data_IF_633280777545
#
_entry.id   IF_633280777545
#
_cell.length_a   1.000
_cell.length_b   1.000
_cell.length_c   1.000
_cell.angle_alpha   90.00
_cell.angle_beta   90.00
_cell.angle_gamma   90.00
#
_symmetry.space_group_name_H-M   'P 1'
#
loop_
_entity.id
_entity.type
_entity.pdbx_description
1 polymer ?
#
# COMPACT_ATOMS: atom_id res chain seq x y z
N UNK A 1 103.27 13.03 39.08
CA UNK A 1 101.61 12.50 39.30
C UNK A 1 100.69 12.97 39.89
N UNK A 2 99.37 13.50 39.44
CA UNK A 2 98.29 13.38 40.00
C UNK A 2 97.88 13.58 39.26
N UNK A 3 96.24 12.69 39.51
CA UNK A 3 95.32 11.86 38.24
C UNK A 3 94.48 12.89 38.23
N UNK A 4 94.31 13.14 36.91
CA UNK A 4 92.74 13.74 36.58
C UNK A 4 91.34 13.18 36.69
N UNK A 5 90.97 12.93 38.11
CA UNK A 5 89.76 11.99 38.25
C UNK A 5 88.61 12.78 37.72
N UNK A 6 87.57 12.38 36.39
CA UNK A 6 86.86 12.67 35.54
C UNK A 6 85.48 12.29 36.30
N UNK A 7 85.46 13.39 37.07
CA UNK A 7 84.19 13.50 37.55
C UNK A 7 83.06 13.96 36.79
N UNK A 8 82.28 12.51 35.91
CA UNK A 8 81.31 12.74 35.13
C UNK A 8 79.99 13.37 35.82
N UNK A 9 79.85 14.78 35.73
CA UNK A 9 78.84 15.47 36.54
C UNK A 9 77.39 14.75 36.26
N UNK A 10 77.19 13.89 37.52
CA UNK A 10 75.83 13.19 37.83
C UNK A 10 74.48 13.79 37.18
N UNK A 11 74.64 15.12 37.87
CA UNK A 11 73.56 16.39 37.65
C UNK A 11 73.28 16.85 36.10
N UNK A 12 74.08 16.77 35.64
CA UNK A 12 73.91 16.84 34.41
C UNK A 12 73.38 15.82 33.26
N UNK A 13 73.71 14.47 33.48
CA UNK A 13 72.70 13.52 32.82
C UNK A 13 72.11 13.07 33.23
N UNK A 14 71.73 13.43 34.91
CA UNK A 14 70.19 13.25 35.33
C UNK A 14 69.28 14.15 34.29
N UNK A 15 69.51 15.52 34.06
CA UNK A 15 68.74 16.49 34.13
C UNK A 15 68.78 16.27 32.55
N UNK A 16 69.82 15.57 31.54
CA UNK A 16 69.31 15.30 30.13
C UNK A 16 68.40 13.91 30.13
N UNK A 17 68.79 13.46 30.59
CA UNK A 17 67.47 12.29 30.87
C UNK A 17 66.15 12.40 31.15
N UNK A 18 66.07 14.05 32.00
CA UNK A 18 64.65 14.23 32.74
C UNK A 18 64.16 15.13 31.22
N UNK A 19 65.13 15.63 30.90
CA UNK A 19 64.44 16.51 29.49
C UNK A 19 64.30 15.61 28.47
N UNK A 20 64.90 14.74 28.00
CA UNK A 20 64.53 13.20 27.33
C UNK A 20 63.19 12.99 27.40
N UNK A 21 62.74 12.23 28.53
CA UNK A 21 61.94 11.52 29.02
C UNK A 21 60.35 12.56 28.74
N UNK A 22 61.26 13.71 29.24
CA UNK A 22 59.90 15.01 29.18
C UNK A 22 59.52 15.46 27.46
N UNK A 23 60.75 15.27 26.60
CA UNK A 23 60.28 15.66 25.15
C UNK A 23 59.43 14.20 24.48
N UNK A 24 59.63 12.96 25.04
CA UNK A 24 59.07 11.40 24.12
C UNK A 24 57.67 11.49 24.89
N UNK A 25 57.50 12.31 26.06
CA UNK A 25 56.06 12.25 26.82
C UNK A 25 55.26 13.33 25.75
N UNK A 26 55.71 14.26 25.72
CA UNK A 26 55.29 15.34 24.65
C UNK A 26 54.49 15.02 23.36
N UNK A 27 55.88 14.14 22.82
CA UNK A 27 56.06 13.96 21.44
C UNK A 27 54.38 12.53 21.21
N UNK A 28 54.58 11.87 22.08
CA UNK A 28 53.55 10.84 22.49
C UNK A 28 52.30 11.67 22.75
N UNK A 29 51.79 12.46 23.41
CA UNK A 29 50.52 13.49 23.85
C UNK A 29 50.39 13.81 22.09
N UNK A 30 51.09 14.57 21.22
CA UNK A 30 50.68 15.03 19.87
C UNK A 30 50.28 14.50 19.29
N UNK A 31 50.95 13.01 18.89
CA UNK A 31 50.10 11.93 18.15
C UNK A 31 48.63 11.53 18.43
N UNK A 32 48.73 11.08 19.84
CA UNK A 32 47.40 10.78 20.31
C UNK A 32 45.84 11.86 19.94
N UNK A 33 46.76 13.07 20.51
CA UNK A 33 45.79 14.21 19.96
C UNK A 33 45.37 14.29 18.18
N UNK A 34 46.73 13.70 17.40
CA UNK A 34 45.87 14.42 15.92
C UNK A 34 45.23 13.33 15.51
N UNK A 35 45.38 12.01 16.26
CA UNK A 35 45.03 10.54 16.00
C UNK A 35 43.49 10.62 16.47
N UNK A 36 42.82 10.92 17.56
CA UNK A 36 41.59 11.60 17.73
C UNK A 36 40.53 13.07 17.32
N UNK A 37 41.82 13.16 16.54
CA UNK A 37 41.02 14.45 15.75
C UNK A 37 40.67 14.23 14.73
N UNK A 38 41.57 13.32 13.86
CA UNK A 38 41.03 12.30 12.53
C UNK A 38 40.02 11.24 12.95
N UNK A 39 39.87 10.82 13.92
CA UNK A 39 38.66 9.92 14.41
C UNK A 39 37.05 10.98 14.54
N UNK A 40 37.36 11.89 14.95
CA UNK A 40 36.37 12.95 15.18
C UNK A 40 35.72 13.30 13.81
N UNK A 41 36.75 13.70 13.17
CA UNK A 41 36.48 14.31 11.59
C UNK A 41 35.91 13.21 10.95
N UNK A 42 36.17 11.92 10.49
CA UNK A 42 35.74 10.59 10.09
C UNK A 42 34.18 10.77 10.84
N UNK A 43 34.05 10.17 11.43
CA UNK A 43 32.75 10.44 12.92
C UNK A 43 31.86 11.63 12.05
N UNK A 44 32.34 12.83 11.89
CA UNK A 44 31.57 13.85 11.24
C UNK A 44 31.30 13.91 9.76
N UNK A 45 31.98 13.05 9.10
CA UNK A 45 32.19 13.37 7.68
C UNK A 45 31.03 11.73 7.23
N UNK A 46 31.26 10.97 8.20
CA UNK A 46 30.25 9.87 7.97
C UNK A 46 28.60 10.52 8.72
N UNK A 47 28.77 11.33 9.72
CA UNK A 47 27.34 11.43 9.93
C UNK A 47 26.76 12.21 9.09
N UNK A 48 27.37 13.91 8.23
CA UNK A 48 27.15 13.86 7.24
C UNK A 48 26.64 13.66 5.77
N UNK A 49 27.42 12.24 5.77
CA UNK A 49 27.19 11.44 4.88
C UNK A 49 25.72 10.84 4.54
N UNK A 50 25.64 10.39 6.06
CA UNK A 50 24.20 9.66 6.42
C UNK A 50 23.19 10.68 6.80
N UNK A 51 23.32 11.82 7.09
CA UNK A 51 22.61 12.73 7.18
C UNK A 51 22.18 13.35 5.07
N UNK A 52 22.72 13.31 4.60
CA UNK A 52 22.22 13.19 2.91
C UNK A 52 22.02 12.20 2.67
N UNK A 53 21.61 10.82 3.13
CA UNK A 53 21.33 9.95 2.75
C UNK A 53 19.87 9.82 3.49
N UNK A 54 19.76 10.02 4.48
CA UNK A 54 18.48 10.36 4.94
C UNK A 54 17.58 11.56 3.97
N UNK A 55 17.93 12.71 3.74
CA UNK A 55 17.39 13.55 3.01
C UNK A 55 16.96 13.30 1.39
N UNK A 56 17.70 12.64 0.59
CA UNK A 56 17.79 11.97 -0.24
C UNK A 56 16.45 10.61 -0.43
N UNK A 57 16.51 10.00 0.90
CA UNK A 57 15.35 9.15 0.71
C UNK A 57 14.08 10.03 0.93
N UNK A 58 13.54 10.97 1.63
CA UNK A 58 12.64 11.53 1.65
C UNK A 58 12.17 12.34 0.47
N UNK A 59 13.72 12.61 -0.24
CA UNK A 59 12.81 13.40 -1.42
C UNK A 59 12.49 12.20 -2.61
N UNK A 60 13.17 10.93 -2.74
CA UNK A 60 13.14 10.21 -3.46
C UNK A 60 11.40 9.42 -3.08
N UNK A 61 10.70 9.54 -2.06
CA UNK A 61 9.16 9.02 -1.26
C UNK A 61 8.62 10.46 -1.86
N UNK A 62 9.06 11.60 -1.93
CA UNK A 62 8.11 12.21 -2.47
C UNK A 62 7.95 12.36 -4.12
N UNK A 63 8.99 12.10 -4.45
CA UNK A 63 9.02 11.61 -6.44
C UNK A 63 8.08 10.01 -6.43
N UNK A 64 8.15 9.58 -5.45
CA UNK A 64 7.59 8.35 -6.01
C UNK A 64 6.09 8.37 -5.61
N UNK A 65 5.27 9.26 -6.27
CA UNK A 65 3.80 8.52 -6.47
C UNK A 65 2.65 8.86 -5.56
N UNK A 66 1.94 10.09 -5.99
CA UNK A 66 0.92 10.05 -5.28
C UNK A 66 0.40 8.49 -5.31
N UNK A 67 0.18 7.61 -4.10
CA UNK A 67 -0.72 6.19 -4.47
C UNK A 67 -1.55 6.49 -4.67
N UNK A 68 -1.95 6.31 -5.88
CA UNK A 68 -3.10 6.28 -6.64
C UNK A 68 -4.02 5.41 -5.73
N UNK A 69 -5.13 5.26 -5.25
CA UNK A 69 -6.19 4.35 -4.80
C UNK A 69 -6.31 3.54 -6.26
N UNK A 70 -6.47 2.42 -6.54
CA UNK A 70 -6.98 1.39 -7.98
C UNK A 70 -7.64 0.42 -6.86
N UNK A 71 -9.23 0.40 -8.13
CA UNK A 71 -9.77 -0.47 -8.11
C UNK A 71 -10.09 -1.41 -9.62
N UNK A 72 -10.51 -2.53 -9.77
CA UNK A 72 -11.01 -2.97 -10.47
C UNK A 72 -12.85 -3.50 -10.72
N UNK A 73 -13.28 -2.59 -11.68
CA UNK A 73 -14.81 -2.94 -11.50
C UNK A 73 -15.26 -4.09 -12.74
N UNK A 74 -15.90 -5.04 -12.68
CA UNK A 74 -16.28 -5.97 -13.33
C UNK A 74 -17.64 -5.70 -13.70
N UNK A 75 -17.10 -5.29 -15.22
CA UNK A 75 -18.51 -5.18 -16.18
C UNK A 75 -18.75 -6.08 -17.33
N UNK A 76 -19.37 -6.65 -18.03
CA UNK A 76 -19.60 -7.72 -18.82
C UNK A 76 -19.55 -7.14 -20.49
N UNK A 77 -18.58 -8.16 -21.35
CA UNK A 77 -18.23 -8.01 -22.79
C UNK A 77 -19.34 -7.95 -23.71
N UNK A 78 -19.48 -6.79 -24.41
CA UNK A 78 -20.65 -7.13 -25.57
C UNK A 78 -20.60 -8.16 -26.12
N UNK A 79 -20.07 -8.80 -26.59
CA UNK A 79 -19.59 -10.03 -27.28
C UNK A 79 -20.16 -11.20 -26.48
N UNK A 80 -20.07 -10.94 -25.51
CA UNK A 80 -20.01 -12.41 -24.66
C UNK A 80 -20.30 -12.02 -23.27
N UNK A 81 -21.49 -12.99 -22.16
CA UNK A 81 -21.95 -12.92 -21.21
C UNK A 81 -20.79 -13.35 -19.96
N UNK A 82 -19.47 -12.56 -20.15
CA UNK A 82 -18.37 -13.17 -19.71
C UNK A 82 -17.71 -11.61 -18.57
N UNK A 83 -17.79 -11.22 -17.80
CA UNK A 83 -16.94 -10.20 -17.04
C UNK A 83 -15.44 -10.11 -16.69
N UNK A 84 -15.16 -8.70 -16.86
CA UNK A 84 -14.30 -7.85 -17.67
C UNK A 84 -13.46 -7.17 -16.38
N UNK A 85 -12.33 -7.03 -16.00
CA UNK A 85 -12.28 -6.77 -14.76
C UNK A 85 -11.60 -5.06 -15.91
N UNK A 86 -12.39 -3.84 -15.40
CA UNK A 86 -12.01 -2.40 -15.19
C UNK A 86 -11.12 -2.01 -14.10
N UNK A 87 -9.74 -1.15 -14.75
CA UNK A 87 -9.26 -0.67 -13.73
C UNK A 87 -9.34 0.65 -13.32
N UNK A 88 -9.90 1.34 -12.82
CA UNK A 88 -9.76 2.61 -12.29
C UNK A 88 -9.05 3.48 -11.33
N UNK A 89 -8.29 4.43 -11.82
CA UNK A 89 -7.63 5.15 -10.45
C UNK A 89 -8.62 6.21 -9.92
N UNK A 90 -8.26 6.15 -8.32
CA UNK A 90 -8.67 7.48 -7.83
C UNK A 90 -7.85 8.65 -6.91
N UNK A 91 -8.24 9.49 -6.90
CA UNK A 91 -7.10 10.67 -6.14
C UNK A 91 -7.11 10.56 -5.05
N UNK A 92 -8.49 10.24 -4.53
CA UNK A 92 -8.78 10.34 -3.17
C UNK A 92 -8.79 8.93 -2.37
N UNK A 93 -7.91 8.79 -1.51
CA UNK A 93 -7.79 6.91 -0.98
C UNK A 93 -8.84 6.91 -0.03
N UNK A 94 -9.91 6.06 0.13
CA UNK A 94 -11.23 5.79 1.05
C UNK A 94 -10.66 5.87 2.37
N UNK A 95 -10.78 6.40 3.71
CA UNK A 95 -10.60 6.28 4.88
C UNK A 95 -10.78 4.80 5.30
N UNK A 96 -11.70 4.39 4.75
CA UNK A 96 -11.87 2.94 5.51
C UNK A 96 -12.95 1.95 4.26
N UNK A 97 -12.77 0.70 4.52
CA UNK A 97 -13.40 -0.25 3.88
C UNK A 97 -15.07 0.14 3.17
N UNK A 98 -15.94 0.70 3.85
CA UNK A 98 -16.93 0.78 3.72
C UNK A 98 -17.36 2.16 2.54
N UNK A 99 -16.14 3.00 2.98
CA UNK A 99 -16.14 3.99 2.41
C UNK A 99 -16.18 3.33 0.68
N UNK A 100 -14.71 2.79 0.82
CA UNK A 100 -14.43 2.63 -0.82
C UNK A 100 -15.27 1.47 -1.57
N UNK A 101 -16.32 0.60 -0.75
CA UNK A 101 -16.89 -0.04 -1.33
C UNK A 101 -18.32 0.56 -2.03
N UNK A 102 -18.69 1.62 -0.98
CA UNK A 102 -19.96 2.46 -1.46
C UNK A 102 -19.29 3.00 -2.94
N UNK A 103 -17.81 3.45 -3.14
CA UNK A 103 -17.17 4.24 -4.28
C UNK A 103 -17.25 2.99 -5.21
N UNK A 104 -16.80 1.82 -5.01
CA UNK A 104 -16.72 1.17 -5.70
C UNK A 104 -17.95 0.64 -6.65
N UNK A 105 -19.47 0.82 -5.94
CA UNK A 105 -20.32 0.32 -6.25
C UNK A 105 -21.16 1.57 -7.12
N UNK A 106 -21.10 2.78 -6.29
CA UNK A 106 -21.24 3.98 -7.25
C UNK A 106 -20.31 3.87 -8.85
N UNK A 107 -19.52 3.87 -8.59
CA UNK A 107 -18.65 3.68 -10.20
C UNK A 107 -19.20 2.49 -10.88
N UNK A 108 -19.39 1.45 -10.43
CA UNK A 108 -20.14 0.17 -11.06
C UNK A 108 -21.44 0.95 -11.55
N UNK A 109 -22.41 1.56 -10.85
CA UNK A 109 -23.68 2.19 -11.77
C UNK A 109 -23.56 2.95 -12.87
N UNK A 110 -22.21 4.18 -12.18
CA UNK A 110 -21.96 4.90 -13.60
C UNK A 110 -21.79 4.12 -15.05
N UNK A 111 -20.85 3.12 -14.97
CA UNK A 111 -20.93 2.05 -16.02
C UNK A 111 -19.38 1.97 -16.36
N UNK A 112 -19.30 1.36 -17.36
CA UNK A 112 -17.50 1.28 -18.39
C UNK A 112 -17.00 2.30 -18.83
N UNK A 113 -15.65 2.41 -18.94
CA UNK A 113 -14.82 3.39 -19.66
C UNK A 113 -14.82 3.35 -20.58
N UNK A 114 -14.27 1.77 -20.64
CA UNK A 114 -13.34 0.86 -21.66
C UNK A 114 -14.19 0.77 -23.02
N UNK A 115 -14.14 0.74 -24.36
CA UNK A 115 -14.54 0.24 -25.48
C UNK A 115 -15.26 -0.98 -25.58
N UNK A 116 -16.02 -1.61 -25.78
CA UNK A 116 -16.65 -3.02 -25.64
C UNK A 116 -16.81 -3.69 -24.42
N UNK A 117 -17.29 -3.15 -23.62
CA UNK A 117 -18.14 -3.37 -21.93
C UNK A 117 -19.18 -2.49 -21.80
N UNK A 118 -20.19 -3.21 -21.77
CA UNK A 118 -21.32 -2.71 -21.43
C UNK A 118 -22.00 -2.90 -19.77
N UNK A 119 -22.62 -2.26 -19.15
CA UNK A 119 -23.21 -1.78 -17.82
C UNK A 119 -23.47 -3.19 -17.49
N UNK A 120 -23.84 -3.53 -16.36
CA UNK A 120 -24.28 -4.70 -15.53
C UNK A 120 -25.47 -4.54 -14.67
N UNK A 121 -26.09 -3.23 -14.49
CA UNK A 121 -26.87 -2.36 -14.02
C UNK A 121 -27.96 -1.94 -14.56
N UNK A 122 -29.10 -1.67 -14.61
CA UNK A 122 -29.74 -0.19 -14.72
C UNK A 122 -29.38 1.07 -14.38
N UNK A 123 -29.42 1.45 -15.37
CA UNK A 123 -28.71 3.03 -15.47
C UNK A 123 -29.05 3.68 -14.06
N UNK A 124 -30.65 3.07 -13.80
CA UNK A 124 -31.42 3.72 -12.94
C UNK A 124 -31.20 3.73 -11.39
N UNK A 125 -30.40 2.23 -10.76
CA UNK A 125 -30.52 2.06 -10.25
C UNK A 125 -29.39 2.90 -9.03
N UNK A 126 -30.43 3.09 -8.13
CA UNK A 126 -29.51 3.86 -6.85
C UNK A 126 -28.45 2.76 -5.72
N UNK A 127 -27.82 3.15 -5.80
CA UNK A 127 -27.16 2.64 -3.82
C UNK A 127 -27.86 3.59 -2.94
N UNK A 128 -29.02 2.77 -2.27
CA UNK A 128 -29.73 3.37 -0.72
C UNK A 128 -28.63 3.33 0.39
N UNK A 129 -27.89 2.60 0.62
CA UNK A 129 -26.93 1.99 2.02
C UNK A 129 -25.88 0.91 1.77
N UNK A 130 -25.52 1.05 2.15
CA UNK A 130 -24.18 -0.09 2.39
C UNK A 130 -23.72 -0.09 3.47
N UNK A 131 -24.20 -1.68 4.08
CA UNK A 131 -23.53 -2.09 5.77
C UNK A 131 -22.16 -3.10 5.30
N UNK A 132 -21.66 -3.19 6.26
CA UNK A 132 -20.55 -4.30 6.60
C UNK A 132 -21.00 -5.06 8.21
N UNK A 133 -20.73 -6.06 7.88
CA UNK A 133 -21.20 -6.70 9.87
C UNK A 133 -20.58 -8.60 9.14
N UNK A 134 -19.90 -8.51 10.37
CA UNK A 134 -18.24 -9.26 9.86
C UNK A 134 -17.86 -9.42 8.81
N UNK A 135 -17.85 -10.27 7.73
CA UNK A 135 -16.94 -10.36 6.69
C UNK A 135 -18.33 -10.72 4.91
N UNK A 136 -18.89 -9.78 5.62
CA UNK A 136 -20.64 -9.75 4.42
C UNK A 136 -20.80 -8.45 4.50
N UNK A 137 -20.78 -7.90 2.65
CA UNK A 137 -21.14 -6.68 2.54
C UNK A 137 -23.06 -6.46 2.08
N UNK A 138 -23.55 -5.88 2.80
CA UNK A 138 -25.17 -5.68 2.66
C UNK A 138 -25.39 -4.23 1.56
N UNK A 139 -25.25 -4.17 0.10
CA UNK A 139 -25.57 -2.84 -0.35
C UNK A 139 -27.45 -3.14 -0.84
N UNK A 140 -27.89 -2.20 -0.33
CA UNK A 140 -29.20 -1.95 -0.24
C UNK A 140 -29.44 -1.34 -1.46
N UNK A 141 -29.97 -1.90 -2.29
CA UNK A 141 -30.47 -0.95 -3.98
C UNK A 141 -32.23 -0.88 -3.61
N UNK A 142 -32.19 0.34 -4.69
CA UNK A 142 -33.52 0.81 -5.03
C UNK A 142 -34.44 0.30 -5.85
N UNK A 143 -35.92 0.07 -5.90
CA UNK A 143 -36.69 -1.00 -6.50
C UNK A 143 -36.61 -1.05 -7.90
N UNK A 144 -35.59 0.17 -8.96
CA UNK A 144 -35.17 0.23 -9.97
C UNK A 144 -34.30 -1.00 -10.32
N UNK A 145 -33.56 -1.96 -9.80
CA UNK A 145 -32.62 -2.28 -9.63
C UNK A 145 -33.36 -3.52 -10.32
N UNK A 146 -34.57 -3.75 -9.50
CA UNK A 146 -35.16 -5.14 -9.93
C UNK A 146 -35.78 -4.96 -11.19
N UNK A 147 -37.00 -3.88 -10.92
CA UNK A 147 -37.92 -3.51 -12.01
C UNK A 147 -37.44 -3.51 -13.45
N UNK A 148 -36.12 -2.42 -13.38
CA UNK A 148 -35.66 -2.20 -14.96
C UNK A 148 -34.69 -3.10 -15.34
N UNK A 149 -34.28 -4.27 -14.27
CA UNK A 149 -33.36 -4.96 -14.76
C UNK A 149 -34.08 -6.06 -16.35
N UNK A 150 -32.85 -6.10 -17.13
CA UNK A 150 -33.07 -7.12 -18.30
C UNK A 150 -33.67 -8.04 -18.65
N UNK A 151 -33.25 -8.89 -17.28
CA UNK A 151 -33.39 -10.24 -16.86
C UNK A 151 -32.98 -11.42 -17.41
N UNK A 152 -33.85 -12.33 -17.48
CA UNK A 152 -32.79 -14.18 -17.95
C UNK A 152 -31.84 -14.15 -17.17
N UNK A 153 -31.69 -15.25 -17.58
CA UNK A 153 -30.01 -16.32 -16.45
C UNK A 153 -29.25 -15.57 -17.13
N UNK A 154 -28.50 -15.62 -18.19
CA UNK A 154 -26.79 -14.86 -18.54
C UNK A 154 -26.71 -13.35 -17.78
N UNK A 155 -28.17 -12.98 -17.61
CA UNK A 155 -28.36 -10.98 -16.92
C UNK A 155 -27.91 -11.32 -15.60
N UNK A 156 -28.94 -12.04 -15.15
CA UNK A 156 -28.87 -11.92 -13.79
C UNK A 156 -27.76 -12.43 -12.86
N UNK A 157 -27.16 -13.51 -13.86
CA UNK A 157 -25.82 -14.43 -12.87
C UNK A 157 -24.96 -12.94 -13.48
N UNK A 158 -25.05 -12.57 -14.37
CA UNK A 158 -23.49 -11.45 -14.79
C UNK A 158 -23.81 -9.98 -13.84
N UNK A 159 -25.18 -9.78 -13.92
CA UNK A 159 -25.80 -8.23 -12.63
C UNK A 159 -25.02 -8.66 -11.04
N UNK A 160 -25.02 -10.17 -11.05
CA UNK A 160 -24.71 -10.76 -9.25
C UNK A 160 -23.45 -10.68 -9.49
N UNK A 161 -23.09 -11.09 -9.40
CA UNK A 161 -21.05 -11.76 -9.81
C UNK A 161 -20.64 -10.35 -10.16
N UNK A 162 -21.07 -9.33 -10.89
CA UNK A 162 -20.43 -7.80 -11.14
C UNK A 162 -20.15 -7.13 -10.00
N UNK A 163 -21.58 -7.15 -9.35
CA UNK A 163 -21.61 -6.57 -7.65
C UNK A 163 -20.42 -7.46 -6.72
N UNK A 164 -21.29 -8.82 -6.72
CA UNK A 164 -20.29 -9.45 -5.62
C UNK A 164 -18.51 -9.38 -6.28
N UNK A 165 -18.07 -9.97 -7.17
CA UNK A 165 -16.46 -10.00 -7.73
C UNK A 165 -16.12 -8.19 -7.59
N UNK A 166 -16.66 -7.33 -7.95
CA UNK A 166 -16.24 -5.95 -7.63
C UNK A 166 -15.98 -5.37 -5.97
N UNK A 167 -16.97 -5.49 -5.39
CA UNK A 167 -16.61 -6.13 -3.82
C UNK A 167 -15.26 -6.72 -3.02
N UNK A 168 -15.69 -8.50 -3.59
CA UNK A 168 -14.92 -9.22 -2.65
C UNK A 168 -13.42 -9.00 -3.00
N UNK A 169 -13.23 -8.57 -4.35
CA UNK A 169 -11.73 -8.49 -4.88
C UNK A 169 -11.28 -7.54 -4.93
N UNK A 170 -11.84 -6.24 -4.23
CA UNK A 170 -10.94 -5.37 -3.76
C UNK A 170 -10.84 -5.27 -2.46
N UNK A 171 -11.88 -5.58 -1.80
CA UNK A 171 -11.62 -5.37 -0.55
C UNK A 171 -11.54 -7.10 0.40
N UNK A 172 -10.31 -6.99 1.14
CA UNK A 172 -9.96 -8.61 1.59
C UNK A 172 -11.06 -8.23 2.37
N UNK A 173 -11.33 -7.65 3.38
CA UNK A 173 -12.76 -7.48 4.37
C UNK A 173 -14.17 -8.22 3.87
N UNK A 174 -14.32 -8.23 2.80
CA UNK A 174 -15.51 -8.63 2.08
C UNK A 174 -15.49 -10.07 1.05
N UNK A 175 -15.56 -11.06 1.97
CA UNK A 175 -16.01 -12.51 1.68
C UNK A 175 -16.91 -12.33 0.70
N UNK A 176 -18.08 -12.22 1.36
CA UNK A 176 -19.53 -12.24 0.53
C UNK A 176 -20.28 -10.89 0.61
N UNK A 177 -21.70 -11.27 -0.16
CA UNK A 177 -22.08 -9.96 -0.50
C UNK A 177 -23.25 -10.34 -0.34
N UNK A 178 -24.38 -10.39 0.38
CA UNK A 178 -25.79 -10.14 0.90
C UNK A 178 -26.67 -8.88 0.00
N UNK A 179 -27.57 -9.20 -1.54
CA UNK A 179 -27.92 -7.71 -1.77
C UNK A 179 -29.36 -7.71 -1.33
N UNK A 180 -29.33 -6.64 -0.93
CA UNK A 180 -30.81 -6.38 -0.42
C UNK A 180 -31.52 -5.21 -1.27
N UNK A 181 -33.09 -4.98 -1.75
CA UNK A 181 -33.73 -4.09 -2.34
C UNK A 181 -35.17 -3.54 -1.45
N UNK A 182 -34.82 -2.26 -1.59
CA UNK A 182 -35.74 -1.11 -0.70
C UNK A 182 -35.59 -1.77 1.16
N UNK A 183 -34.19 -2.25 1.66
CA UNK A 183 -33.77 -2.45 2.87
C UNK A 183 -34.10 -4.05 3.44
N UNK A 184 -34.60 -5.07 2.60
CA UNK A 184 -35.20 -6.33 1.95
C UNK A 184 -34.24 -6.84 1.69
N UNK A 185 -34.26 -8.65 1.89
CA UNK A 185 -33.48 -9.80 1.29
C UNK A 185 -34.60 -9.65 -0.08
N UNK A 186 -33.74 -10.33 -1.44
CA UNK A 186 -34.85 -10.35 -2.34
C UNK A 186 -34.57 -12.32 -2.38
N UNK A 187 -35.32 -13.47 -2.62
CA UNK A 187 -34.99 -14.42 -3.33
C UNK A 187 -34.16 -14.71 -4.49
N UNK A 188 -34.44 -14.05 -5.42
CA UNK A 188 -33.92 -13.91 -6.47
C UNK A 188 -33.80 -12.69 -7.21
N UNK A 189 -33.09 -12.09 -8.22
CA UNK A 189 -33.22 -10.70 -8.93
C UNK A 189 -34.44 -11.02 -9.83
N UNK A 190 -33.97 -12.20 -10.76
CA UNK A 190 -34.80 -12.52 -11.94
C UNK A 190 -35.38 -14.12 -12.21
N UNK A 191 -35.31 -14.66 -11.18
CA UNK A 191 -35.68 -15.88 -10.58
C UNK A 191 -34.43 -16.99 -11.09
N UNK A 192 -33.81 -16.86 -11.82
CA UNK A 192 -32.13 -17.89 -11.42
C UNK A 192 -31.47 -18.46 -10.80
N UNK A 193 -31.11 -17.22 -9.95
CA UNK A 193 -30.23 -17.55 -8.91
C UNK A 193 -30.27 -16.68 -7.46
N UNK A 194 -30.05 -18.24 -6.84
CA UNK A 194 -30.70 -17.85 -5.19
C UNK A 194 -29.85 -16.32 -4.94
N UNK A 195 -30.22 -15.05 -4.28
CA UNK A 195 -29.93 -14.61 -3.78
C UNK A 195 -30.42 -14.13 -2.32
N UNK A 196 -31.39 -15.48 -1.45
CA UNK A 196 -31.19 -15.15 -0.03
C UNK A 196 -30.07 -15.91 0.82
N UNK A 197 -29.06 -15.81 0.54
CA UNK A 197 -27.82 -15.76 1.20
C UNK A 197 -26.76 -15.40 0.57
N UNK A 198 -25.77 -14.94 1.53
CA UNK A 198 -24.96 -14.07 1.09
C UNK A 198 -23.55 -14.76 -0.20
N UNK A 199 -23.74 -14.23 -1.41
CA UNK A 199 -22.74 -14.75 -2.10
C UNK A 199 -21.54 -14.48 -2.32
N UNK A 200 -20.43 -15.72 -2.34
CA UNK A 200 -18.87 -15.86 -2.24
C UNK A 200 -18.86 -15.50 -3.96
N UNK A 201 -17.32 -14.89 -4.52
CA UNK A 201 -17.00 -14.54 -5.30
C UNK A 201 -16.68 -15.71 -6.21
N UNK A 202 -16.89 -15.43 -7.59
CA UNK A 202 -16.97 -16.37 -8.17
C UNK A 202 -15.94 -16.27 -9.57
N UNK A 203 -14.84 -16.65 -9.67
CA UNK A 203 -13.35 -16.21 -10.51
C UNK A 203 -13.52 -17.09 -11.67
N UNK A 204 -14.65 -17.94 -12.27
CA UNK A 204 -15.04 -18.43 -13.27
C UNK A 204 -16.40 -18.12 -14.46
N UNK A 205 -16.50 -16.94 -13.99
CA UNK A 205 -17.30 -15.50 -14.56
C UNK A 205 -16.38 -14.53 -15.30
N UNK A 206 -15.07 -14.43 -14.81
CA UNK A 206 -13.89 -13.20 -15.51
C UNK A 206 -13.39 -13.93 -16.85
N UNK A 207 -13.11 -13.07 -17.55
CA UNK A 207 -12.12 -13.84 -18.53
C UNK A 207 -10.81 -13.70 -17.81
N UNK A 208 -10.37 -15.03 -18.60
CA UNK A 208 -9.04 -15.11 -18.38
C UNK A 208 -8.50 -15.78 -17.21
N UNK A 209 -9.48 -16.07 -15.95
CA UNK A 209 -9.26 -16.26 -14.89
C UNK A 209 -10.27 -18.42 -15.37
N UNK A 210 -9.62 -19.07 -16.11
CA UNK A 210 -10.06 -20.13 -15.36
C UNK A 210 -9.07 -21.09 -14.55
N UNK A 211 -9.19 -21.48 -13.89
CA UNK A 211 -8.67 -21.99 -12.55
C UNK A 211 -7.59 -22.79 -13.15
N UNK A 212 -6.19 -22.82 -12.82
CA UNK A 212 -4.81 -23.26 -12.29
C UNK A 212 -5.22 -25.12 -11.79
#
# INVERSE_FOLDING_TARGET
MKKKRNDIDIESLMKRELLIKAKDKGKKRRGVRALLLSLLLGILVIFFVLQEREGRKSQLHSLAIEEDFRMTLYFTSAKTPILVGESRRFKEIPSNVLEGAKLALEELIKGPMEEGLILTMPQETKLRELYLAEDVAYPDFSYEFVKNHWGGTSGEIITIYSIVNTLSLNFDEIKKVQILVEGREIPTLAGHLDTSRPISPDLSFISGKKEL
#
